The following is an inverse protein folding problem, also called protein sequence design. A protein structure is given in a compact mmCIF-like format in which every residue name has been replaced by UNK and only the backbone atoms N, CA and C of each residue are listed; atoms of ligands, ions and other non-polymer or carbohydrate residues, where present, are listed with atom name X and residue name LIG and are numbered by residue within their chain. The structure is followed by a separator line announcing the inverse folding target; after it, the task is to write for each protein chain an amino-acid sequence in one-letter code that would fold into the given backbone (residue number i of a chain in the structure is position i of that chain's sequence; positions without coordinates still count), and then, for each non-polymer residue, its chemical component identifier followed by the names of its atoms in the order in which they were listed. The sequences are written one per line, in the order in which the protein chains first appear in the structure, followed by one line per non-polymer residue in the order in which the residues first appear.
data_IF_801110811489
#
_entry.id   IF_801110811489
#
_cell.length_a   1.000
_cell.length_b   1.000
_cell.length_c   1.000
_cell.angle_alpha   90.00
_cell.angle_beta   90.00
_cell.angle_gamma   90.00
#
_symmetry.space_group_name_H-M   'P 1'
#
loop_
_entity.id
_entity.type
_entity.pdbx_description
1 polymer ?
#
# COMPACT_ATOMS: atom_id res chain seq x y z
N UNK A 1 -9.24 -14.04 -2.91
CA UNK A 1 -8.61 -12.26 -2.50
C UNK A 1 -9.08 -11.65 -3.74
N UNK A 2 -9.82 -10.55 -3.74
CA UNK A 2 -9.94 -9.05 -4.30
C UNK A 2 -8.91 -8.28 -4.14
N UNK A 3 -8.10 -7.75 -5.88
CA UNK A 3 -7.72 -6.64 -5.77
C UNK A 3 -8.18 -5.48 -5.85
N UNK A 4 -7.90 -4.33 -5.16
CA UNK A 4 -8.72 -2.88 -5.35
C UNK A 4 -7.63 -2.06 -5.33
N UNK A 5 -8.06 -0.76 -6.03
CA UNK A 5 -7.32 -0.09 -6.00
C UNK A 5 -6.30 0.83 -5.15
N UNK A 6 -4.74 1.53 -5.82
CA UNK A 6 -3.86 2.08 -4.45
C UNK A 6 -4.52 3.27 -4.04
N UNK A 7 -5.20 3.98 -4.45
CA UNK A 7 -5.46 5.03 -4.20
C UNK A 7 -6.68 4.39 -3.27
N UNK A 8 -7.00 3.61 -2.99
CA UNK A 8 -8.79 3.56 -2.10
C UNK A 8 -8.20 2.44 -0.95
N UNK A 9 -6.76 2.33 -1.00
CA UNK A 9 -6.07 1.59 0.07
C UNK A 9 -4.73 3.16 0.88
N UNK A 10 -4.79 3.67 0.46
CA UNK A 10 -3.68 4.93 0.60
C UNK A 10 -4.59 5.73 1.58
N UNK A 11 -6.02 6.23 0.91
CA UNK A 11 -6.83 6.96 1.33
C UNK A 11 -7.57 6.65 2.84
N UNK A 12 -7.60 4.89 2.90
CA UNK A 12 -8.27 4.28 3.65
C UNK A 12 -7.03 4.22 4.94
N UNK A 13 -5.71 3.76 4.56
CA UNK A 13 -4.85 3.66 5.42
C UNK A 13 -4.58 5.07 6.08
N UNK A 14 -4.44 6.38 5.23
CA UNK A 14 -4.61 7.54 5.88
C UNK A 14 -5.61 8.18 6.87
N UNK A 15 -6.45 7.85 7.03
CA UNK A 15 -7.50 7.71 7.51
C UNK A 15 -7.45 7.29 9.08
N UNK A 16 -6.72 5.98 8.91
CA UNK A 16 -6.61 5.15 10.41
C UNK A 16 -4.65 5.65 10.70
N UNK A 17 -4.40 7.43 10.18
CA UNK A 17 -2.94 7.10 10.21
C UNK A 17 -1.75 6.31 10.07
N UNK A 18 -2.00 6.09 8.89
CA UNK A 18 -1.03 5.38 8.45
C UNK A 18 0.15 6.78 7.99
N UNK A 19 1.25 6.23 8.63
CA UNK A 19 2.53 7.43 8.62
C UNK A 19 3.09 7.31 7.20
N UNK A 20 3.46 6.66 6.20
CA UNK A 20 3.65 5.95 4.50
C UNK A 20 2.55 4.99 3.99
N UNK A 21 2.14 5.01 2.81
CA UNK A 21 1.79 4.56 2.04
C UNK A 21 2.53 4.34 0.39
N UNK A 22 2.69 3.25 0.38
CA UNK A 22 4.03 3.55 -1.02
C UNK A 22 4.11 2.50 -2.03
N UNK A 23 3.68 1.99 -2.68
CA UNK A 23 4.00 0.84 -3.51
C UNK A 23 4.56 -0.13 -3.75
N UNK A 24 5.13 -1.25 -3.41
CA UNK A 24 5.95 -2.41 -3.75
C UNK A 24 5.50 -3.23 -4.44
N UNK A 25 6.96 -3.42 -5.47
CA UNK A 25 6.47 -4.87 -6.67
C UNK A 25 6.78 -5.50 -5.58
N UNK A 26 5.81 -6.99 -5.75
CA UNK A 26 5.77 -8.17 -4.70
C UNK A 26 5.47 -9.21 -5.55
N UNK A 27 6.70 -10.23 -6.22
CA UNK A 27 6.55 -11.68 -6.05
C UNK A 27 5.42 -12.67 -5.89
N UNK A 28 5.20 -12.60 -4.46
CA UNK A 28 4.05 -12.86 -3.96
C UNK A 28 2.83 -12.72 -4.17
N UNK A 29 2.82 -11.36 -4.49
CA UNK A 29 0.92 -10.79 -4.86
C UNK A 29 0.64 -11.24 -6.44
N UNK A 30 -0.58 -11.86 -6.47
CA UNK A 30 -1.16 -12.12 -7.81
C UNK A 30 -0.93 -11.18 -8.91
N UNK A 31 -1.06 -9.44 -8.11
CA UNK A 31 -1.19 -8.58 -9.22
C UNK A 31 0.27 -8.32 -9.98
N UNK A 32 1.33 -8.28 -8.91
CA UNK A 32 2.72 -8.20 -8.83
C UNK A 32 3.07 -6.84 -8.17
N UNK A 33 1.95 -6.40 -7.36
CA UNK A 33 2.08 -5.20 -6.80
C UNK A 33 1.54 -5.47 -5.63
N UNK A 34 1.91 -4.61 -4.46
CA UNK A 34 1.34 -4.29 -3.20
C UNK A 34 1.17 -2.94 -3.29
N UNK A 35 0.23 -2.25 -2.33
CA UNK A 35 -0.13 -1.46 -1.08
C UNK A 35 0.62 -1.70 0.03
N UNK A 36 1.78 -0.62 0.37
CA UNK A 36 2.27 -1.09 2.02
C UNK A 36 2.93 0.20 2.60
N UNK A 37 1.54 -0.17 3.53
CA UNK A 37 0.96 0.86 4.61
C UNK A 37 1.90 0.60 5.79
N UNK A 38 2.30 1.54 6.38
CA UNK A 38 3.21 1.50 7.80
C UNK A 38 2.58 2.62 8.43
N UNK A 39 2.47 1.82 9.97
CA UNK A 39 1.74 2.34 11.03
C UNK A 39 2.63 2.53 12.32
N UNK A 40 2.68 3.55 12.81
CA UNK A 40 3.80 3.94 14.01
C UNK A 40 3.19 3.10 15.33
N UNK A 41 2.33 2.67 15.36
CA UNK A 41 1.21 1.97 16.61
C UNK A 41 0.34 0.53 15.80
N UNK A 42 -0.06 -0.30 16.58
CA UNK A 42 -0.99 -1.57 16.04
C UNK A 42 -2.04 -1.17 15.22
N UNK A 43 -2.18 -1.52 13.66
CA UNK A 43 -3.35 -0.40 13.38
C UNK A 43 -4.40 -1.58 13.42
N UNK A 44 -5.17 -1.75 14.90
CA UNK A 44 -6.32 -2.56 14.81
C UNK A 44 -7.72 -1.93 14.32
N UNK A 45 -7.78 -0.66 14.45
CA UNK A 45 -9.21 -0.19 13.80
C UNK A 45 -9.14 -0.32 12.47
N UNK A 46 -8.40 -0.18 11.64
CA UNK A 46 -7.48 -0.12 10.11
C UNK A 46 -7.82 -1.70 9.65
N UNK A 47 -7.49 -2.40 10.40
CA UNK A 47 -7.63 -4.26 9.95
C UNK A 47 -9.05 -4.35 9.85
N UNK A 48 -9.82 -3.90 11.68
CA UNK A 48 -11.33 -4.01 11.36
C UNK A 48 -12.11 -3.54 10.37
N UNK A 49 -11.72 -2.23 10.23
CA UNK A 49 -12.57 -1.54 8.91
C UNK A 49 -11.97 -2.13 7.30
N UNK A 50 -10.99 -2.67 7.55
CA UNK A 50 -10.52 -3.17 5.77
C UNK A 50 -11.01 -4.14 5.94
N UNK A 51 -11.42 -5.43 6.93
CA UNK A 51 -12.17 -6.63 6.88
C UNK A 51 -13.65 -6.38 6.13
N UNK A 52 -14.35 -5.47 6.91
CA UNK A 52 -15.81 -5.24 7.09
C UNK A 52 -16.03 -4.98 5.58
N UNK A 53 -15.09 -3.45 4.87
CA UNK A 53 -15.41 -3.02 3.69
C UNK A 53 -15.13 -3.69 2.44
N UNK A 54 -14.02 -4.63 2.73
CA UNK A 54 -13.33 -5.32 1.47
C UNK A 54 -13.61 -7.00 1.98
N UNK A 55 -13.82 -7.38 2.66
CA UNK A 55 -14.53 -8.96 2.94
C UNK A 55 -13.33 -10.18 3.21
N UNK A 56 -12.31 -9.51 3.34
CA UNK A 56 -10.79 -10.34 4.02
C UNK A 56 -10.03 -9.84 5.07
N UNK A 57 -9.37 -10.37 5.93
CA UNK A 57 -8.61 -9.60 6.76
C UNK A 57 -7.04 -9.46 5.97
N UNK A 58 -6.29 -8.35 6.98
CA UNK A 58 -5.16 -8.08 6.65
C UNK A 58 -3.93 -8.84 7.03
N UNK A 59 -2.87 -9.18 6.60
CA UNK A 59 -1.93 -9.66 7.50
C UNK A 59 -0.97 -8.11 7.86
N UNK A 60 -0.84 -8.10 9.30
CA UNK A 60 -0.01 -7.17 10.28
C UNK A 60 1.38 -7.74 10.77
N UNK A 61 2.45 -6.94 10.24
CA UNK A 61 3.91 -7.36 10.40
C UNK A 61 5.00 -6.33 11.16
N UNK A 62 5.01 -6.77 12.04
CA UNK A 62 6.14 -6.07 13.18
C UNK A 62 7.50 -5.91 12.20
N UNK A 63 7.72 -4.75 11.97
CA UNK A 63 9.09 -4.41 11.29
C UNK A 63 10.04 -3.39 12.00
N UNK A 64 11.53 -4.31 11.80
CA UNK A 64 12.35 -3.80 12.68
C UNK A 64 13.12 -2.60 12.20
N UNK A 65 12.52 -2.11 10.85
CA UNK A 65 13.14 -0.94 10.08
C UNK A 65 12.14 -0.14 8.88
N UNK A 66 12.08 1.12 8.90
CA UNK A 66 11.47 1.67 7.75
C UNK A 66 10.46 2.71 8.46
N UNK A 67 9.79 3.06 8.09
CA UNK A 67 8.60 4.78 8.29
C UNK A 67 8.02 4.48 9.44
N UNK A 68 7.97 3.21 10.07
CA UNK A 68 6.71 2.84 10.82
C UNK A 68 7.24 1.49 11.09
N UNK A 69 6.38 1.04 12.50
CA UNK A 69 6.48 0.02 13.52
C UNK A 69 5.88 -1.36 13.41
N UNK A 70 4.93 -0.94 12.60
CA UNK A 70 4.20 -2.17 11.74
C UNK A 70 3.87 -1.26 10.06
N UNK A 71 3.79 -2.53 9.42
CA UNK A 71 3.23 -2.47 8.26
C UNK A 71 2.40 -3.43 7.62
N UNK A 72 1.49 -3.31 6.55
CA UNK A 72 0.13 -3.91 6.19
C UNK A 72 0.65 -4.07 4.46
N UNK A 73 0.66 -4.94 4.17
CA UNK A 73 1.05 -5.59 2.32
C UNK A 73 -0.27 -5.98 2.00
N UNK A 74 -1.25 -5.17 1.16
CA UNK A 74 -2.38 -5.48 0.58
C UNK A 74 -1.96 -5.55 -1.17
N UNK A 75 -2.43 -6.66 -1.65
CA UNK A 75 -2.10 -6.43 -3.35
C UNK A 75 -3.21 -5.55 -4.06
N UNK A 76 -2.64 -4.81 -4.61
CA UNK A 76 -3.44 -4.14 -5.31
C UNK A 76 -3.58 -3.88 -6.97
N UNK A 77 -4.33 -3.57 -7.56
CA UNK A 77 -4.28 -3.13 -8.78
C UNK A 77 -3.56 -1.83 -9.29
N UNK A 78 -2.58 -1.65 -10.59
CA UNK A 78 -1.95 -0.62 -10.91
C UNK A 78 -2.44 -0.42 -12.07
N UNK A 79 -2.62 0.94 -12.63
CA UNK A 79 -2.84 1.54 -13.42
C UNK A 79 -1.88 1.23 -14.66
N UNK A 80 -1.37 0.81 -15.83
CA UNK A 80 -0.59 0.64 -16.79
C UNK A 80 0.16 2.15 -17.33
N UNK A 81 1.41 2.33 -16.56
CA UNK A 81 2.40 3.68 -16.72
C UNK A 81 1.85 4.70 -15.84
N UNK A 82 1.41 4.02 -14.81
CA UNK A 82 1.44 5.31 -13.79
C UNK A 82 2.56 4.76 -12.34
N UNK A 83 3.47 3.86 -12.78
CA UNK A 83 4.52 3.77 -12.17
C UNK A 83 5.84 3.76 -13.01
N UNK A 84 6.38 4.45 -12.68
CA UNK A 84 8.22 4.57 -13.48
C UNK A 84 9.08 3.79 -12.52
N UNK A 85 9.04 2.64 -12.45
CA UNK A 85 9.98 1.91 -11.01
C UNK A 85 11.39 2.55 -11.49
N UNK A 86 12.27 3.59 -11.54
CA UNK A 86 13.63 3.42 -11.52
C UNK A 86 14.37 2.36 -11.47
N UNK A 87 14.94 1.51 -12.38
CA UNK A 87 15.29 0.50 -12.50
C UNK A 87 16.30 0.22 -11.23
N UNK A 88 16.26 -1.43 -10.87
CA UNK A 88 17.61 -2.05 -9.97
C UNK A 88 17.48 -2.47 -8.45
N UNK A 89 15.79 -1.89 -8.04
CA UNK A 89 16.19 -2.14 -6.63
C UNK A 89 15.24 -3.10 -6.30
N UNK A 90 15.08 -4.36 -5.78
CA UNK A 90 14.71 -5.42 -4.94
C UNK A 90 14.27 -4.79 -3.75
N UNK A 91 12.39 -4.56 -4.19
CA UNK A 91 12.43 -4.03 -2.71
C UNK A 91 11.98 -2.36 -2.94
N UNK A 92 12.45 -2.30 -3.85
CA UNK A 92 12.63 -0.57 -4.28
C UNK A 92 10.57 -0.56 -3.89
N UNK A 93 10.63 0.69 -2.75
CA UNK A 93 9.80 1.76 -2.47
C UNK A 93 9.40 2.55 -3.27
N UNK A 94 8.11 2.64 -4.26
CA UNK A 94 8.36 4.11 -4.59
C UNK A 94 7.07 4.65 -4.38
N UNK A 95 7.75 5.88 -3.71
CA UNK A 95 6.32 7.13 -3.38
C UNK A 95 5.26 7.29 -4.87
N UNK A 96 4.45 7.55 -4.89
CA UNK A 96 3.36 8.10 -5.96
C UNK A 96 3.77 9.59 -6.09
N UNK A 97 4.41 9.72 -7.72
CA UNK A 97 4.51 11.18 -7.45
C UNK A 97 2.90 11.51 -8.26
N UNK A 98 2.11 11.99 -7.48
CA UNK A 98 0.81 12.22 -8.46
C UNK A 98 0.62 13.46 -9.26
N UNK A 99 1.23 13.29 -10.70
CA UNK A 99 1.19 14.48 -11.50
C UNK A 99 -0.35 15.12 -11.32
N UNK A 100 -0.78 16.16 -11.25
CA UNK A 100 -2.02 16.51 -11.46
C UNK A 100 -2.71 16.22 -12.87
N UNK A 101 -3.51 16.05 -12.99
CA UNK A 101 -3.71 15.81 -14.44
C UNK A 101 -3.45 17.38 -15.15
N UNK A 102 -2.40 17.37 -16.44
CA UNK A 102 -2.09 18.33 -16.88
C UNK A 102 -3.08 19.34 -17.58
N UNK A 103 -2.88 20.65 -16.98
CA UNK A 103 -4.07 21.40 -17.44
C UNK A 103 -4.04 21.98 -18.64
N UNK A 104 -5.02 20.98 -19.53
CA UNK A 104 -4.46 21.45 -21.20
C UNK A 104 -5.79 22.79 -21.09
#
# INVERSE_FOLDING_TARGET
MRSVPFEFVSQLASEFGAVECCWRESERSFTGYVAECWFAQLPLAFAGKWSAVVGYSVLVRSVSSGPGRFAVSVPVTVPQGAIRLSGGQRGGRVRVVVHPPESY
#
